data_IF_124771025007
#
_entry.id   IF_124771025007
#
_cell.length_a   1.000
_cell.length_b   1.000
_cell.length_c   1.000
_cell.angle_alpha   90.00
_cell.angle_beta   90.00
_cell.angle_gamma   90.00
#
_symmetry.space_group_name_H-M   'P 1'
#
loop_
_entity.id
_entity.type
_entity.pdbx_description
1 polymer ?
#
# COMPACT_ATOMS: atom_id res chain seq x y z
N UNK A 1 33.85 13.76 -27.84
CA UNK A 1 33.30 13.20 -28.42
C UNK A 1 31.50 13.26 -28.75
N UNK A 2 30.92 13.85 -29.18
CA UNK A 2 29.26 13.77 -29.23
C UNK A 2 28.63 12.37 -28.74
N UNK A 3 28.11 12.76 -28.03
CA UNK A 3 26.32 11.82 -27.72
C UNK A 3 25.87 12.08 -28.80
N UNK A 4 26.10 11.05 -30.51
CA UNK A 4 25.47 11.06 -30.98
C UNK A 4 24.71 9.60 -30.48
N UNK A 5 23.57 10.15 -29.65
CA UNK A 5 22.40 8.78 -29.50
C UNK A 5 20.82 9.83 -29.15
N UNK A 6 20.04 9.78 -30.36
CA UNK A 6 18.88 9.91 -30.17
C UNK A 6 17.69 9.52 -28.85
N UNK A 7 18.34 9.08 -27.89
CA UNK A 7 17.53 8.42 -26.60
C UNK A 7 17.94 9.54 -25.94
N UNK A 8 17.01 10.62 -25.79
CA UNK A 8 16.92 11.03 -24.71
C UNK A 8 16.57 10.40 -23.52
N UNK A 9 17.65 11.07 -22.50
CA UNK A 9 17.24 9.97 -21.43
C UNK A 9 16.44 10.38 -20.85
N UNK A 10 15.42 9.60 -20.04
CA UNK A 10 14.22 9.42 -19.71
C UNK A 10 14.10 10.55 -18.55
N UNK A 11 15.25 10.50 -17.85
CA UNK A 11 15.99 11.54 -16.60
C UNK A 11 16.09 13.13 -16.97
N UNK A 12 16.49 13.20 -18.29
CA UNK A 12 16.68 14.63 -18.91
C UNK A 12 15.07 14.65 -19.33
N UNK A 13 13.93 14.07 -19.75
CA UNK A 13 12.95 14.64 -20.08
C UNK A 13 12.09 14.71 -19.06
N UNK A 14 12.36 13.99 -17.85
CA UNK A 14 11.30 14.42 -16.66
C UNK A 14 12.12 15.47 -16.13
N UNK A 15 12.93 16.06 -15.71
CA UNK A 15 13.96 16.90 -15.09
C UNK A 15 13.15 18.25 -15.83
N UNK A 16 13.34 18.24 -17.34
CA UNK A 16 13.05 19.58 -18.22
C UNK A 16 11.42 19.31 -18.00
N UNK A 17 10.39 18.77 -17.48
CA UNK A 17 9.02 18.59 -17.18
C UNK A 17 8.45 19.34 -16.01
N UNK A 18 9.53 18.45 -15.16
CA UNK A 18 9.32 19.18 -13.70
C UNK A 18 9.78 20.74 -13.86
N UNK A 19 10.91 21.20 -14.03
CA UNK A 19 11.74 22.16 -14.16
C UNK A 19 9.82 23.15 -15.04
N UNK A 20 9.56 22.66 -16.05
CA UNK A 20 8.45 23.74 -16.38
C UNK A 20 7.01 23.87 -16.01
N UNK A 21 7.08 22.89 -15.32
CA UNK A 21 5.92 22.46 -14.21
C UNK A 21 6.38 23.67 -12.98
N UNK A 22 6.86 23.51 -12.89
CA UNK A 22 7.66 24.64 -11.97
C UNK A 22 7.33 25.94 -12.22
N UNK A 23 7.88 25.82 -13.78
CA UNK A 23 7.98 28.08 -14.34
C UNK A 23 6.95 27.61 -14.46
N UNK A 24 5.71 26.94 -14.95
CA UNK A 24 4.21 27.16 -14.96
C UNK A 24 3.82 28.10 -13.90
N UNK A 25 4.21 27.04 -12.92
CA UNK A 25 3.42 27.45 -11.40
C UNK A 25 4.12 28.86 -11.01
N UNK A 26 4.72 29.63 -11.03
CA UNK A 26 5.95 30.66 -10.87
C UNK A 26 5.60 31.61 -11.44
N UNK A 27 5.49 31.76 -13.32
CA UNK A 27 4.63 32.31 -13.97
C UNK A 27 2.89 32.65 -13.38
N UNK A 28 2.31 32.15 -13.06
CA UNK A 28 0.57 32.01 -12.52
C UNK A 28 0.43 32.76 -11.60
N UNK A 29 1.70 32.78 -10.66
CA UNK A 29 1.70 33.02 -9.22
C UNK A 29 2.31 34.46 -9.59
N UNK A 30 3.28 34.94 -10.57
CA UNK A 30 3.69 36.21 -10.64
C UNK A 30 2.76 37.18 -11.42
N UNK A 31 2.29 36.74 -12.63
CA UNK A 31 0.82 37.01 -13.50
C UNK A 31 -0.41 37.40 -12.45
N UNK A 32 -0.71 36.30 -12.17
CA UNK A 32 -2.18 36.80 -11.21
C UNK A 32 -2.25 37.40 -9.86
N UNK A 33 -1.07 37.10 -9.08
CA UNK A 33 -1.09 37.61 -7.76
C UNK A 33 -1.86 36.71 -6.64
N UNK A 34 -1.34 37.25 -5.62
CA UNK A 34 -2.51 36.40 -4.64
C UNK A 34 -4.14 36.47 -4.81
N UNK A 35 -4.76 37.39 -5.24
CA UNK A 35 -6.15 37.29 -5.68
C UNK A 35 -6.83 36.52 -6.69
N UNK A 36 -5.55 36.40 -7.85
CA UNK A 36 -5.64 35.23 -8.82
C UNK A 36 -5.69 33.67 -8.70
N UNK A 37 -4.76 33.78 -7.68
CA UNK A 37 -4.70 32.46 -6.88
C UNK A 37 -6.35 31.63 -6.16
N UNK A 38 -6.41 33.09 -5.44
CA UNK A 38 -8.18 33.05 -4.98
C UNK A 38 -9.06 32.57 -5.54
N UNK A 39 -9.20 33.35 -6.83
CA UNK A 39 -9.90 33.26 -7.89
C UNK A 39 -9.92 31.80 -8.50
N UNK A 40 -8.67 31.26 -8.50
CA UNK A 40 -8.40 29.78 -8.62
C UNK A 40 -9.40 28.64 -7.80
N UNK A 41 -9.02 28.84 -6.53
CA UNK A 41 -9.31 27.92 -5.69
C UNK A 41 -11.02 28.49 -5.60
N UNK A 42 -11.64 29.34 -5.50
CA UNK A 42 -12.60 29.45 -6.22
C UNK A 42 -14.04 29.37 -7.34
N UNK A 43 -13.24 29.24 -7.86
CA UNK A 43 -13.29 28.23 -9.41
C UNK A 43 -13.54 26.54 -9.02
N UNK A 44 -12.42 26.15 -8.31
CA UNK A 44 -11.94 24.96 -7.97
C UNK A 44 -13.28 24.54 -7.13
N UNK A 45 -13.57 25.52 -5.99
CA UNK A 45 -14.55 25.13 -5.27
C UNK A 45 -16.08 24.60 -6.08
N UNK A 46 -16.58 25.90 -6.62
CA UNK A 46 -17.75 25.78 -7.83
C UNK A 46 -17.94 25.02 -8.00
N UNK A 47 -16.62 24.16 -9.07
CA UNK A 47 -16.48 23.09 -9.98
C UNK A 47 -17.25 21.72 -9.24
N UNK A 48 -16.57 21.20 -7.77
CA UNK A 48 -16.51 20.72 -6.56
C UNK A 48 -18.16 20.44 -6.47
N UNK A 49 -18.86 21.60 -6.01
CA UNK A 49 -20.11 21.36 -5.40
C UNK A 49 -21.01 21.36 -6.29
N UNK A 50 -20.69 22.10 -7.95
CA UNK A 50 -21.22 21.47 -9.08
C UNK A 50 -21.47 19.97 -9.14
N UNK A 51 -20.09 19.18 -9.44
CA UNK A 51 -19.44 17.67 -9.02
C UNK A 51 -20.69 16.87 -8.15
N UNK A 52 -20.75 17.43 -6.61
CA UNK A 52 -21.48 16.90 -5.65
C UNK A 52 -22.80 17.07 -6.06
N UNK A 53 -23.48 18.22 -6.00
CA UNK A 53 -24.96 17.96 -6.88
C UNK A 53 -25.06 17.23 -8.19
N UNK A 54 -24.86 16.98 -8.72
CA UNK A 54 -24.41 15.81 -9.77
C UNK A 54 -24.20 14.58 -9.42
N UNK A 55 -23.51 14.46 -8.29
CA UNK A 55 -24.07 12.74 -8.01
C UNK A 55 -24.55 12.96 -6.40
N UNK A 56 -25.36 13.89 -6.00
CA UNK A 56 -26.44 14.00 -4.92
C UNK A 56 -27.68 13.50 -5.95
N UNK A 57 -27.66 14.30 -7.39
CA UNK A 57 -29.05 14.13 -8.12
C UNK A 57 -28.97 12.48 -8.98
N UNK A 58 -28.10 11.75 -9.39
CA UNK A 58 -27.52 10.51 -9.59
C UNK A 58 -28.26 9.15 -8.48
N UNK A 59 -27.86 9.69 -7.16
CA UNK A 59 -28.30 9.06 -6.05
C UNK A 59 -29.73 9.44 -5.94
N UNK A 60 -30.21 10.27 -5.93
CA UNK A 60 -31.79 10.52 -5.44
C UNK A 60 -32.45 9.58 -6.60
N UNK A 61 -32.15 9.34 -7.93
CA UNK A 61 -32.64 9.04 -9.00
C UNK A 61 -32.34 7.15 -8.68
N UNK A 62 -31.25 6.69 -8.62
CA UNK A 62 -31.27 5.41 -7.73
C UNK A 62 -31.98 5.11 -6.56
N UNK A 63 -32.30 5.66 -5.84
CA UNK A 63 -33.20 5.78 -4.91
C UNK A 63 -35.08 5.96 -5.08
N UNK A 64 -34.98 6.23 -6.05
CA UNK A 64 -36.25 6.26 -6.94
C UNK A 64 -36.79 5.43 -7.60
N UNK A 65 -35.97 4.72 -8.41
CA UNK A 65 -35.67 3.51 -9.14
C UNK A 65 -36.20 2.29 -8.22
N UNK A 66 -35.47 2.53 -7.50
CA UNK A 66 -35.33 1.33 -5.73
C UNK A 66 -36.34 1.19 -5.56
N UNK A 67 -37.26 2.36 -4.79
CA UNK A 67 -38.86 2.53 -4.60
C UNK A 67 -39.47 2.26 -5.61
N UNK A 68 -39.50 2.13 -6.76
CA UNK A 68 -40.51 1.36 -8.20
C UNK A 68 -40.50 -0.03 -8.20
N UNK A 69 -38.96 -1.04 -7.60
CA UNK A 69 -38.87 -2.10 -7.64
C UNK A 69 -37.93 -2.50 -8.40
N UNK A 70 -37.29 -1.24 -9.18
CA UNK A 70 -36.05 -1.97 -10.83
C UNK A 70 -34.90 -2.41 -10.04
N UNK A 71 -34.48 -3.43 -10.66
CA UNK A 71 -32.93 -3.43 -10.49
C UNK A 71 -31.97 -2.39 -10.56
N UNK A 72 -31.10 -2.09 -9.46
CA UNK A 72 -30.06 -1.11 -9.54
C UNK A 72 -29.16 -1.00 -9.57
N UNK A 73 -28.40 -2.83 -9.49
CA UNK A 73 -27.31 -2.82 -9.26
C UNK A 73 -26.22 -2.68 -10.09
N UNK A 74 -26.70 -2.76 -11.84
CA UNK A 74 -26.06 -2.16 -12.80
C UNK A 74 -25.45 -0.31 -12.42
N UNK A 75 -26.53 0.33 -12.23
CA UNK A 75 -26.75 1.83 -12.49
C UNK A 75 -25.75 2.38 -11.37
N UNK A 76 -26.14 1.45 -9.62
CA UNK A 76 -25.35 1.89 -8.87
C UNK A 76 -23.45 1.15 -8.87
N UNK A 77 -23.42 0.51 -9.74
CA UNK A 77 -21.97 0.53 -10.04
C UNK A 77 -21.36 1.45 -11.22
N UNK A 78 -22.36 1.72 -11.99
CA UNK A 78 -22.15 3.09 -13.03
C UNK A 78 -21.76 4.47 -12.22
N UNK A 79 -23.29 4.80 -10.99
CA UNK A 79 -22.76 5.85 -10.45
C UNK A 79 -21.50 5.96 -9.02
N UNK A 80 -21.11 4.86 -9.34
CA UNK A 80 -19.89 4.45 -8.37
C UNK A 80 -18.59 4.69 -8.96
N UNK A 81 -18.67 4.70 -10.40
CA UNK A 81 -17.27 4.75 -11.40
C UNK A 81 -17.53 6.46 -11.77
N UNK A 82 -18.70 6.81 -11.95
CA UNK A 82 -18.99 8.20 -12.29
C UNK A 82 -18.71 9.14 -10.77
N UNK A 83 -19.25 8.63 -9.84
CA UNK A 83 -18.77 9.94 -8.78
C UNK A 83 -17.22 9.65 -8.57
N UNK A 84 -16.55 8.49 -8.52
CA UNK A 84 -15.60 8.33 -8.37
C UNK A 84 -14.31 9.45 -9.88
N UNK A 85 -15.22 9.24 -10.98
CA UNK A 85 -14.53 9.88 -11.90
C UNK A 85 -14.22 11.33 -11.79
N UNK A 86 -15.52 11.69 -11.20
CA UNK A 86 -16.15 13.08 -11.18
C UNK A 86 -14.95 14.03 -9.74
N UNK A 87 -14.50 12.96 -8.81
CA UNK A 87 -13.71 12.77 -7.18
C UNK A 87 -12.25 13.51 -8.28
N UNK A 88 -11.90 12.01 -8.88
CA UNK A 88 -10.51 12.45 -9.40
C UNK A 88 -10.22 13.99 -10.29
N UNK A 89 -11.22 14.00 -11.25
CA UNK A 89 -11.16 15.64 -11.96
C UNK A 89 -11.50 17.01 -11.12
N UNK A 90 -12.32 16.68 -9.75
CA UNK A 90 -12.17 17.84 -8.68
C UNK A 90 -10.88 17.49 -7.36
N UNK A 91 -9.88 17.94 -7.87
CA UNK A 91 -9.15 18.17 -6.61
C UNK A 91 -8.85 19.79 -6.15
N UNK A 92 -9.12 20.09 -4.45
CA UNK A 92 -9.36 21.42 -4.05
C UNK A 92 -7.66 22.22 -4.05
N UNK A 93 -6.80 21.58 -4.77
CA UNK A 93 -5.59 22.23 -4.51
C UNK A 93 -5.55 22.94 -6.14
N UNK A 94 -4.94 24.33 -5.71
CA UNK A 94 -4.43 25.09 -6.52
C UNK A 94 -3.49 24.35 -8.30
N UNK A 95 -2.85 23.70 -7.09
CA UNK A 95 -1.38 22.79 -7.98
C UNK A 95 -2.18 22.24 -8.95
N UNK A 96 -3.32 21.22 -8.62
CA UNK A 96 -4.23 20.67 -9.32
C UNK A 96 -4.93 21.20 -10.42
N UNK A 97 -5.39 22.31 -9.93
CA UNK A 97 -6.55 23.31 -10.93
C UNK A 97 -5.24 23.55 -12.13
N UNK A 98 -4.04 24.11 -11.61
CA UNK A 98 -3.17 24.60 -12.97
C UNK A 98 -2.53 23.56 -13.45
N UNK A 99 -2.00 22.41 -13.02
CA UNK A 99 -0.95 21.68 -14.11
C UNK A 99 -1.79 20.36 -13.59
N UNK A 100 -2.90 19.92 -13.14
CA UNK A 100 -3.44 18.64 -12.91
C UNK A 100 -2.99 17.65 -12.19
N UNK A 101 -3.67 16.63 -11.88
CA UNK A 101 -3.27 15.85 -10.68
C UNK A 101 -2.14 15.29 -10.78
N UNK A 102 -1.73 14.50 -11.59
CA UNK A 102 -0.11 14.03 -11.22
C UNK A 102 0.77 14.58 -11.72
N UNK A 103 0.87 15.79 -12.43
CA UNK A 103 2.20 16.81 -12.25
C UNK A 103 2.00 17.86 -10.95
N UNK A 104 0.68 17.44 -10.42
CA UNK A 104 0.76 18.91 -8.79
C UNK A 104 1.46 17.52 -8.41
N UNK A 105 0.66 15.97 -7.76
CA UNK A 105 1.77 15.12 -6.94
C UNK A 105 3.26 14.94 -7.36
N UNK A 106 3.44 15.01 -8.36
CA UNK A 106 4.98 15.20 -8.29
C UNK A 106 5.84 16.69 -8.69
N UNK A 107 5.25 17.78 -8.15
CA UNK A 107 5.59 18.53 -7.67
C UNK A 107 5.55 18.39 -5.81
N UNK A 108 4.70 18.23 -5.75
CA UNK A 108 4.60 18.08 -3.50
C UNK A 108 5.31 17.23 -3.16
N UNK A 109 5.92 16.25 -4.25
CA UNK A 109 6.92 15.06 -3.56
C UNK A 109 8.25 15.48 -3.95
N UNK A 110 8.66 17.02 -4.70
CA UNK A 110 10.01 17.17 -4.87
C UNK A 110 10.44 16.24 -6.34
N UNK A 111 10.81 16.53 -6.97
CA UNK A 111 11.64 16.01 -8.12
C UNK A 111 12.33 14.73 -8.03
N UNK A 112 12.19 13.67 -8.16
CA UNK A 112 12.70 12.04 -8.39
C UNK A 112 12.82 11.98 -9.52
N UNK A 113 14.76 11.05 -9.42
CA UNK A 113 15.02 11.03 -10.88
C UNK A 113 14.11 9.61 -11.02
N UNK A 114 13.93 8.92 -10.48
CA UNK A 114 12.86 7.88 -10.78
C UNK A 114 11.62 7.75 -9.88
N UNK A 115 10.26 7.64 -10.80
CA UNK A 115 8.99 7.59 -10.51
C UNK A 115 9.07 6.21 -9.78
N UNK A 116 8.07 5.92 -9.02
CA UNK A 116 7.87 4.97 -8.01
C UNK A 116 7.25 4.01 -9.24
N UNK A 117 7.70 3.02 -9.66
CA UNK A 117 5.88 2.25 -10.84
C UNK A 117 5.29 1.92 -10.28
N UNK A 118 3.85 2.94 -10.66
CA UNK A 118 2.78 2.52 -9.81
C UNK A 118 2.44 1.07 -10.64
N UNK A 119 1.98 0.16 -9.50
CA UNK A 119 1.82 -1.54 -9.08
C UNK A 119 0.71 -1.74 -10.41
N UNK A 120 0.83 -2.03 -11.16
CA UNK A 120 0.48 -2.12 -12.58
C UNK A 120 -0.71 -2.89 -12.45
N UNK A 121 -1.55 -2.07 -12.66
CA UNK A 121 -3.12 -1.96 -12.70
C UNK A 121 -3.49 -2.92 -13.58
N UNK A 122 -4.06 -3.97 -13.20
CA UNK A 122 -4.19 -5.44 -13.66
C UNK A 122 -5.48 -4.37 -14.60
N UNK A 123 -5.68 -4.15 -15.63
CA UNK A 123 -6.57 -3.88 -16.98
C UNK A 123 -7.89 -4.79 -16.86
N UNK A 124 -8.72 -4.80 -16.53
CA UNK A 124 -9.42 -5.97 -16.40
C UNK A 124 -10.10 -6.51 -17.53
N UNK A 125 -10.34 -5.43 -18.40
CA UNK A 125 -9.72 -5.58 -20.42
C UNK A 125 -9.36 -6.60 -20.95
N UNK A 126 -8.48 -6.33 -20.63
CA UNK A 126 -6.65 -7.11 -20.97
C UNK A 126 -6.38 -8.74 -20.02
N UNK A 127 -7.30 -8.71 -18.71
CA UNK A 127 -7.61 -10.31 -18.40
C UNK A 127 -8.86 -11.32 -19.55
N UNK A 128 -10.08 -9.93 -19.66
CA UNK A 128 -10.52 -11.11 -20.48
C UNK A 128 -10.31 -11.34 -22.09
N UNK A 129 -9.66 -10.57 -22.33
CA UNK A 129 -8.91 -11.11 -23.60
C UNK A 129 -8.27 -11.83 -23.70
N UNK A 130 -6.71 -12.34 -22.79
CA UNK A 130 -6.24 -13.48 -22.90
C UNK A 130 -6.61 -14.74 -22.99
N UNK A 131 -6.09 -15.56 -23.35
CA UNK A 131 -6.52 -17.27 -23.47
C UNK A 131 -6.53 -17.81 -22.05
N UNK A 132 -6.94 -18.84 -21.34
CA UNK A 132 -6.71 -19.34 -19.98
C UNK A 132 -5.34 -19.46 -19.78
N UNK A 133 -4.46 -19.97 -20.50
CA UNK A 133 -3.44 -20.25 -20.47
C UNK A 133 -2.59 -18.89 -19.93
N UNK A 134 -2.52 -18.37 -21.40
CA UNK A 134 -1.97 -16.38 -21.37
C UNK A 134 -2.48 -15.80 -19.80
N UNK A 135 -3.76 -16.28 -19.34
CA UNK A 135 -3.96 -15.62 -18.07
C UNK A 135 -3.32 -16.18 -16.61
N UNK A 136 -3.26 -17.68 -17.01
CA UNK A 136 -2.39 -18.30 -15.91
C UNK A 136 -0.97 -17.85 -15.81
N UNK A 137 -0.37 -17.87 -16.73
CA UNK A 137 1.09 -16.96 -17.13
C UNK A 137 1.33 -15.57 -16.90
N UNK A 138 0.06 -14.64 -17.08
CA UNK A 138 0.48 -13.44 -16.85
C UNK A 138 0.19 -13.33 -15.17
N UNK A 139 -0.71 -14.24 -14.37
CA UNK A 139 -1.04 -13.94 -13.07
C UNK A 139 0.20 -14.41 -12.48
N UNK A 140 1.15 -15.82 -13.21
CA UNK A 140 2.05 -16.43 -12.51
C UNK A 140 2.93 -15.48 -12.74
N UNK A 141 3.65 -14.25 -13.94
CA UNK A 141 4.28 -13.53 -13.39
C UNK A 141 4.37 -11.90 -12.70
N UNK A 142 2.94 -11.44 -13.09
CA UNK A 142 2.31 -10.65 -11.76
C UNK A 142 2.55 -11.41 -10.26
N UNK A 143 2.28 -12.14 -10.10
CA UNK A 143 2.86 -12.96 -8.53
C UNK A 143 4.46 -12.51 -8.40
N UNK A 144 5.04 -12.97 -9.30
CA UNK A 144 6.33 -12.97 -9.38
C UNK A 144 6.66 -11.67 -9.18
N UNK A 145 6.55 -10.74 -9.59
CA UNK A 145 6.75 -9.37 -9.77
C UNK A 145 6.42 -8.73 -8.33
N UNK A 146 5.09 -9.31 -7.86
CA UNK A 146 4.04 -8.61 -6.41
C UNK A 146 4.90 -9.60 -5.83
N UNK A 147 5.66 -10.96 -5.79
CA UNK A 147 6.52 -11.69 -4.19
C UNK A 147 7.81 -10.96 -3.89
N UNK A 148 7.65 -9.55 -3.28
CA UNK A 148 8.83 -9.02 -2.86
C UNK A 148 9.57 -8.45 -3.84
N UNK A 149 9.78 -7.38 -3.80
CA UNK A 149 11.39 -6.29 -4.54
C UNK A 149 12.77 -7.25 -4.23
N UNK A 150 12.13 -7.63 -3.30
CA UNK A 150 13.31 -8.68 -2.25
C UNK A 150 13.77 -10.31 -2.10
N UNK A 151 12.63 -10.73 -2.76
CA UNK A 151 12.84 -12.18 -2.59
C UNK A 151 12.11 -13.19 -1.41
N UNK A 152 11.68 -11.91 -0.31
CA UNK A 152 11.25 -11.95 0.82
C UNK A 152 9.54 -12.00 1.27
N UNK A 153 9.05 -12.34 -0.22
CA UNK A 153 7.50 -12.63 0.08
C UNK A 153 7.54 -13.91 1.03
N UNK A 154 6.98 -13.83 1.94
CA UNK A 154 5.86 -15.07 2.89
C UNK A 154 4.28 -15.23 2.32
N UNK A 155 4.14 -15.40 0.66
CA UNK A 155 3.18 -15.76 0.04
C UNK A 155 2.75 -17.16 -0.11
N UNK A 156 3.71 -17.87 0.07
CA UNK A 156 3.52 -19.30 0.07
C UNK A 156 3.99 -19.86 1.20
N UNK A 157 3.70 -21.09 1.48
CA UNK A 157 3.93 -21.94 2.42
C UNK A 157 5.33 -22.63 2.47
N UNK A 158 6.12 -22.92 3.28
CA UNK A 158 7.54 -23.22 3.47
C UNK A 158 7.44 -24.90 2.71
N UNK A 159 6.96 -25.50 2.52
CA UNK A 159 6.81 -26.96 2.01
C UNK A 159 6.16 -26.83 0.60
N UNK A 160 6.14 -25.76 0.08
CA UNK A 160 5.60 -25.27 -1.30
C UNK A 160 6.36 -24.66 -1.79
N UNK A 161 7.36 -24.65 -1.20
CA UNK A 161 8.82 -23.89 -1.94
C UNK A 161 9.67 -24.74 -2.10
N UNK A 162 10.51 -24.25 -3.37
CA UNK A 162 11.84 -25.63 -3.95
C UNK A 162 12.58 -25.26 -2.57
N UNK A 163 12.93 -26.86 -2.27
CA UNK A 163 13.92 -26.89 -1.76
C UNK A 163 15.18 -27.65 -2.01
N UNK A 164 16.40 -26.66 -1.60
CA UNK A 164 16.36 -25.52 -1.00
C UNK A 164 15.80 -24.27 -1.66
N UNK A 165 15.75 -23.34 -1.46
CA UNK A 165 14.94 -21.93 -1.43
C UNK A 165 15.92 -21.37 -2.65
N UNK A 166 15.26 -20.25 -3.05
CA UNK A 166 16.41 -19.32 -4.15
C UNK A 166 16.78 -18.35 -3.36
N UNK A 167 18.50 -18.02 -3.22
CA UNK A 167 19.00 -17.04 -2.73
C UNK A 167 18.15 -16.04 -2.67
N UNK A 168 18.01 -15.05 -1.51
CA UNK A 168 17.12 -14.32 -1.14
C UNK A 168 15.79 -14.16 -0.64
N UNK A 169 15.54 -15.61 -0.35
CA UNK A 169 14.10 -15.98 -0.13
C UNK A 169 13.83 -16.12 1.34
N UNK A 170 13.04 -15.92 2.06
CA UNK A 170 12.95 -15.75 3.73
C UNK A 170 13.43 -17.07 4.16
N UNK A 171 13.05 -18.12 4.07
CA UNK A 171 13.82 -19.41 3.91
C UNK A 171 15.50 -19.41 4.34
N UNK A 172 15.93 -18.72 3.35
CA UNK A 172 16.99 -18.57 3.21
C UNK A 172 18.12 -17.76 3.79
N UNK A 173 17.25 -16.58 4.37
CA UNK A 173 17.68 -15.26 4.77
C UNK A 173 17.82 -16.09 6.26
N UNK A 174 16.95 -17.09 6.81
CA UNK A 174 16.52 -17.42 8.35
C UNK A 174 16.62 -18.90 8.45
N UNK A 175 18.23 -19.39 7.95
CA UNK A 175 19.14 -20.57 8.24
C UNK A 175 18.66 -21.87 7.32
N UNK A 176 17.88 -21.57 6.07
CA UNK A 176 17.52 -22.76 5.29
C UNK A 176 19.26 -22.78 4.60
N UNK A 177 19.68 -23.99 4.65
CA UNK A 177 21.14 -24.58 3.62
C UNK A 177 20.58 -24.51 2.22
N UNK A 178 21.64 -24.38 1.75
CA UNK A 178 22.14 -24.86 0.43
C UNK A 178 22.16 -26.16 -0.30
N UNK A 179 22.59 -27.13 0.74
CA UNK A 179 23.29 -28.14 0.75
C UNK A 179 24.04 -27.97 -0.30
N UNK A 180 24.88 -27.54 -0.58
CA UNK A 180 26.49 -27.11 -1.51
C UNK A 180 27.24 -28.10 -0.55
N UNK A 181 27.32 -27.27 0.33
CA UNK A 181 28.20 -28.10 1.93
C UNK A 181 27.72 -28.42 3.24
N UNK A 182 28.28 -29.56 3.62
CA UNK A 182 27.57 -30.40 4.71
C UNK A 182 27.98 -29.43 6.15
N UNK A 183 26.49 -29.61 6.16
CA UNK A 183 25.79 -28.62 7.75
C UNK A 183 26.09 -27.04 7.32
N UNK A 184 25.85 -26.39 6.48
CA UNK A 184 25.85 -25.12 6.57
C UNK A 184 24.37 -24.75 6.31
N UNK A 185 23.36 -25.23 7.71
CA UNK A 185 22.68 -24.54 8.44
C UNK A 185 23.16 -23.81 9.51
N UNK A 186 22.70 -22.49 9.80
CA UNK A 186 22.67 -21.41 10.62
C UNK A 186 21.66 -21.07 11.76
N UNK A 187 22.21 -21.45 12.93
CA UNK A 187 21.23 -20.54 14.10
C UNK A 187 21.92 -19.23 14.51
N UNK A 188 22.72 -18.46 14.01
CA UNK A 188 23.11 -17.43 14.58
C UNK A 188 22.41 -16.15 13.82
N UNK A 189 22.47 -15.51 14.96
CA UNK A 189 21.60 -14.18 15.00
C UNK A 189 22.31 -13.50 13.64
N UNK A 190 21.57 -12.95 12.41
CA UNK A 190 22.30 -12.02 11.63
C UNK A 190 21.56 -10.66 11.45
N UNK A 191 22.68 -9.65 11.38
CA UNK A 191 21.65 -8.33 11.34
C UNK A 191 20.94 -8.08 10.00
N UNK A 192 21.07 -8.59 8.84
CA UNK A 192 19.71 -8.98 7.64
C UNK A 192 18.66 -9.50 8.45
N UNK A 193 18.93 -10.37 9.03
CA UNK A 193 17.68 -11.23 9.94
C UNK A 193 16.34 -10.36 10.91
N UNK A 194 17.33 -9.63 11.42
CA UNK A 194 17.07 -8.76 12.18
C UNK A 194 16.18 -7.64 11.52
N UNK A 195 16.79 -7.13 10.82
CA UNK A 195 16.83 -5.79 9.59
C UNK A 195 15.13 -5.99 9.01
N UNK A 196 15.48 -7.56 8.58
CA UNK A 196 14.30 -7.86 7.67
C UNK A 196 13.03 -8.29 8.57
N UNK A 197 13.45 -8.73 10.15
CA UNK A 197 11.88 -8.30 11.09
C UNK A 197 11.49 -6.93 11.01
N UNK A 198 12.43 -6.37 11.13
CA UNK A 198 12.16 -5.09 11.60
C UNK A 198 11.83 -3.95 10.38
N UNK A 199 11.74 -4.30 8.94
CA UNK A 199 11.79 -3.48 7.77
C UNK A 199 11.10 -4.14 7.07
N UNK A 200 10.72 -5.86 6.81
CA UNK A 200 10.42 -6.71 6.29
C UNK A 200 9.04 -6.61 5.96
N UNK A 201 8.58 -7.76 5.08
CA UNK A 201 7.23 -8.23 5.44
C UNK A 201 6.40 -9.29 6.22
N UNK A 202 6.98 -9.72 7.30
CA UNK A 202 6.70 -10.10 8.01
C UNK A 202 5.66 -9.39 8.86
N UNK A 203 6.07 -8.19 9.20
CA UNK A 203 4.84 -7.42 10.15
C UNK A 203 3.57 -7.11 9.32
N UNK A 204 3.74 -7.20 8.19
CA UNK A 204 2.60 -6.86 6.95
C UNK A 204 1.81 -8.08 6.99
N UNK A 205 2.37 -8.48 6.84
CA UNK A 205 1.56 -10.67 6.78
C UNK A 205 0.84 -10.74 8.06
N UNK A 206 1.43 -10.62 9.42
CA UNK A 206 0.78 -10.74 10.82
C UNK A 206 -0.14 -9.60 10.52
N UNK A 207 -0.05 -8.71 10.53
CA UNK A 207 -1.24 -7.63 10.46
C UNK A 207 -2.31 -7.69 9.87
N UNK A 208 -2.04 -8.88 8.56
CA UNK A 208 -3.12 -9.06 7.55
C UNK A 208 -4.39 -9.01 8.03
N UNK A 209 -5.43 -8.26 8.09
CA UNK A 209 -7.27 -8.90 8.75
C UNK A 209 -7.68 -9.97 8.35
N UNK A 210 -7.04 -10.67 6.97
CA UNK A 210 -8.23 -12.17 6.76
C UNK A 210 -6.92 -12.68 7.31
N UNK A 211 -5.92 -12.77 7.59
CA UNK A 211 -5.17 -14.05 8.73
C UNK A 211 -5.79 -14.45 9.93
N UNK A 212 -6.30 -15.20 10.30
CA UNK A 212 -6.60 -16.06 11.58
C UNK A 212 -6.21 -15.83 12.69
N UNK A 213 -4.77 -15.33 12.67
CA UNK A 213 -4.68 -14.37 13.96
C UNK A 213 -5.45 -12.94 14.40
N UNK A 214 -5.80 -11.91 13.18
CA UNK A 214 -6.52 -10.87 13.30
C UNK A 214 -7.86 -11.47 13.62
N UNK A 215 -8.27 -11.74 12.71
CA UNK A 215 -9.84 -12.62 12.72
C UNK A 215 -9.99 -13.04 13.61
N UNK A 216 -8.86 -14.00 14.77
CA UNK A 216 -8.95 -13.97 16.32
C UNK A 216 -9.52 -12.62 17.28
N UNK A 217 -7.93 -11.90 17.27
CA UNK A 217 -8.11 -10.95 17.83
C UNK A 217 -9.53 -9.73 17.39
N UNK A 218 -9.97 -9.63 16.11
CA UNK A 218 -11.15 -8.87 16.24
C UNK A 218 -12.09 -9.50 16.61
N UNK A 219 -12.60 -10.88 17.25
CA UNK A 219 -13.16 -11.47 17.79
C UNK A 219 -13.61 -10.78 19.19
N UNK A 220 -12.27 -10.14 20.41
CA UNK A 220 -12.24 -9.89 21.05
C UNK A 220 -12.44 -7.98 21.45
N UNK A 221 -13.75 -8.04 22.22
CA UNK A 221 -13.90 -6.66 22.76
C UNK A 221 -13.19 -5.73 23.47
N UNK A 222 -12.59 -6.16 23.68
CA UNK A 222 -11.70 -4.92 24.62
C UNK A 222 -9.97 -5.17 23.92
N UNK A 223 -9.56 -3.88 24.39
CA UNK A 223 -7.94 -3.90 23.86
C UNK A 223 -6.89 -4.65 24.62
N UNK A 224 -7.35 -4.86 25.79
CA UNK A 224 -6.52 -5.63 26.87
C UNK A 224 -7.02 -7.45 26.40
N UNK A 225 -8.27 -7.56 26.02
CA UNK A 225 -8.36 -9.08 25.55
C UNK A 225 -8.00 -8.79 24.20
N UNK A 226 -7.60 -8.54 23.61
CA UNK A 226 -7.01 -8.33 22.10
C UNK A 226 -5.78 -8.89 22.48
N UNK A 227 -5.05 -7.73 23.38
CA UNK A 227 -3.50 -8.27 23.81
C UNK A 227 -3.11 -9.49 24.61
N UNK A 228 -4.06 -10.27 25.09
CA UNK A 228 -3.96 -11.26 25.66
C UNK A 228 -4.22 -12.38 24.86
N UNK A 229 -4.87 -12.59 24.09
CA UNK A 229 -4.87 -12.88 22.72
C UNK A 229 -4.27 -13.43 22.11
N UNK A 230 -2.99 -12.01 21.70
CA UNK A 230 -2.04 -11.87 21.08
C UNK A 230 -0.81 -13.14 21.25
N UNK A 231 -0.93 -12.81 22.84
CA UNK A 231 0.06 -13.15 24.17
C UNK A 231 0.11 -14.52 23.69
N UNK A 232 -0.80 -15.12 24.10
CA UNK A 232 -1.24 -16.68 23.96
C UNK A 232 -0.93 -16.80 22.53
N UNK A 233 -1.23 -16.29 21.10
CA UNK A 233 -1.13 -17.32 19.93
C UNK A 233 0.19 -16.75 19.80
N UNK A 234 0.94 -16.03 20.23
CA UNK A 234 2.50 -15.42 19.96
C UNK A 234 3.65 -16.31 20.48
N UNK A 235 3.47 -16.63 22.10
CA UNK A 235 4.37 -16.73 22.94
C UNK A 235 3.75 -17.79 24.00
N UNK A 236 2.14 -18.69 23.57
CA UNK A 236 1.48 -19.57 24.38
C UNK A 236 1.80 -19.24 25.80
N UNK A 237 1.62 -18.07 26.22
CA UNK A 237 1.53 -17.87 27.85
C UNK A 237 0.81 -16.70 27.51
N UNK A 238 -0.31 -15.78 28.67
CA UNK A 238 -0.43 -14.92 29.00
C UNK A 238 0.75 -14.00 29.35
N UNK A 239 0.28 -12.46 29.35
CA UNK A 239 1.30 -11.51 29.55
C UNK A 239 1.43 -11.68 31.28
N UNK A 240 2.53 -11.34 31.89
CA UNK A 240 2.98 -11.06 33.31
C UNK A 240 1.92 -9.74 33.65
N UNK A 241 2.38 -9.88 34.79
CA UNK A 241 1.22 -8.45 35.84
C UNK A 241 2.34 -7.30 35.44
N UNK A 242 3.76 -7.59 35.05
CA UNK A 242 4.72 -6.31 34.78
C UNK A 242 4.57 -5.92 33.30
N UNK A 243 4.34 -6.39 32.49
CA UNK A 243 4.07 -6.96 30.83
C UNK A 243 3.04 -5.89 30.81
N UNK A 244 2.19 -6.12 31.55
CA UNK A 244 0.69 -5.70 31.45
C UNK A 244 0.65 -4.30 31.90
N UNK A 245 1.03 -3.98 32.70
CA UNK A 245 1.21 -2.66 33.32
C UNK A 245 1.93 -1.77 32.03
N UNK A 246 3.10 -2.28 31.54
CA UNK A 246 3.53 -1.69 30.48
C UNK A 246 2.64 -1.63 28.93
N UNK A 247 1.56 -2.75 28.78
CA UNK A 247 0.81 -2.93 27.55
C UNK A 247 -0.30 -1.37 28.39
N UNK A 248 -0.97 -1.45 29.06
CA UNK A 248 -2.08 -1.03 29.21
C UNK A 248 -1.30 0.61 28.95
N UNK A 249 -0.01 1.04 29.53
CA UNK A 249 -0.12 2.52 29.14
C UNK A 249 0.41 2.90 27.66
N UNK A 250 0.69 2.02 26.99
CA UNK A 250 0.65 1.88 26.13
C UNK A 250 -0.90 1.72 25.19
N UNK A 251 -1.95 1.31 25.50
CA UNK A 251 -2.91 1.06 25.08
C UNK A 251 -3.90 2.48 25.18
N UNK A 252 -3.22 2.96 26.54
CA UNK A 252 -3.55 4.36 26.60
C UNK A 252 -3.59 5.33 26.03
N UNK A 253 -2.53 5.33 25.49
CA UNK A 253 -1.83 6.57 25.07
C UNK A 253 -1.66 5.97 22.89
N UNK A 254 -1.79 4.75 23.00
CA UNK A 254 -2.14 4.64 21.21
C UNK A 254 -3.81 4.15 20.90
N UNK A 255 -4.30 3.52 21.58
CA UNK A 255 -5.75 2.98 21.51
C UNK A 255 -5.77 1.95 20.67
N UNK A 256 -6.31 1.92 19.20
CA UNK A 256 -6.57 0.57 18.56
C UNK A 256 -5.18 0.38 17.91
N UNK A 257 -4.44 1.55 18.17
CA UNK A 257 -3.02 1.16 17.36
C UNK A 257 -1.62 0.32 17.90
N UNK A 258 -2.12 0.60 19.05
CA UNK A 258 -1.20 -0.24 20.31
C UNK A 258 -1.48 -1.77 19.78
N UNK A 259 -2.03 -2.63 19.50
CA UNK A 259 -2.25 -4.29 18.82
C UNK A 259 -1.94 -4.35 18.18
N UNK A 260 -1.43 -3.30 16.82
CA UNK A 260 -0.38 -3.35 15.61
C UNK A 260 0.96 -3.19 16.06
N UNK A 261 1.31 -2.00 16.99
CA UNK A 261 2.68 -1.81 18.07
C UNK A 261 3.40 -2.82 18.55
N UNK A 262 1.96 -3.19 19.79
CA UNK A 262 2.77 -4.71 20.40
C UNK A 262 2.74 -5.98 19.42
N UNK A 263 2.26 -6.06 18.29
CA UNK A 263 2.32 -7.54 17.73
C UNK A 263 3.90 -7.19 17.32
N UNK A 264 3.92 -5.62 16.37
CA UNK A 264 5.55 -5.85 15.90
C UNK A 264 6.43 -5.63 16.88
N UNK A 265 6.04 -5.49 18.25
CA UNK A 265 7.58 -5.64 19.33
C UNK A 265 7.45 -7.26 19.67
N UNK A 266 6.71 -7.76 19.15
CA UNK A 266 6.36 -9.64 20.15
C UNK A 266 7.37 -10.11 18.83
N UNK A 267 6.81 -9.72 17.66
CA UNK A 267 7.79 -10.52 16.52
C UNK A 267 9.20 -9.80 16.23
N UNK A 268 9.97 -8.58 16.54
CA UNK A 268 11.33 -8.26 16.87
C UNK A 268 11.42 -8.87 17.84
N UNK A 269 11.15 -9.03 18.81
CA UNK A 269 11.58 -9.18 20.28
C UNK A 269 12.39 -10.54 20.78
N UNK A 270 13.46 -10.63 21.41
CA UNK A 270 13.92 -12.15 21.74
C UNK A 270 13.26 -13.08 22.35
N UNK A 271 12.21 -13.16 22.71
CA UNK A 271 11.22 -13.65 23.48
C UNK A 271 11.14 -15.30 22.36
N UNK A 272 11.07 -14.81 21.40
CA UNK A 272 10.49 -15.60 19.66
C UNK A 272 11.73 -16.50 19.67
N UNK A 273 12.89 -16.34 20.72
CA UNK A 273 14.03 -17.20 20.15
C UNK A 273 13.62 -18.91 20.91
N UNK A 274 13.45 -19.85 20.00
CA UNK A 274 13.38 -20.89 20.05
C UNK A 274 14.85 -21.45 20.90
N UNK A 275 15.02 -21.87 22.17
CA UNK A 275 16.35 -22.49 22.57
C UNK A 275 16.08 -23.55 22.93
N UNK A 276 16.87 -24.09 22.33
CA UNK A 276 17.06 -25.68 22.26
C UNK A 276 17.96 -26.16 22.79
#
# INVERSE_FOLDING_TARGET
KGNVDDTVDDENTRLHQYLDDLSMFLGTIKAKGAEGLVQIAKEGSAKLSANQKKVDEMKAKLAADKAKGIDTTAAAKELAREANSLRRASGQDILVAILGKERADDLRQGYRPEKPEKRPQIDPKTLVSMTKEQRKEFMRAYQRNTSGKDGMGLTSRASEQPSPARPGTFLRTFGQSDRELIQNASDEASVPQALTLLNGPAADVINNPASKLNQAIAQADTPAKKINTLYQAMLSRAPTAEEQAVLNTVIQERGDKAVADVTHALVTGSQFLFVQ
#
